data_IF_096779145872
#
_entry.id   IF_096779145872
#
_cell.length_a   1.000
_cell.length_b   1.000
_cell.length_c   1.000
_cell.angle_alpha   90.00
_cell.angle_beta   90.00
_cell.angle_gamma   90.00
#
_symmetry.space_group_name_H-M   'P 1'
#
loop_
_entity.id
_entity.type
_entity.pdbx_description
1 polymer ?
#
# COMPACT_ATOMS: atom_id res chain seq x y z
N UNK A 1 13.07 -13.23 -1.68
CA UNK A 1 11.63 -13.54 -1.11
C UNK A 1 12.02 -14.77 0.26
N UNK A 2 12.96 -15.27 0.42
CA UNK A 2 13.38 -16.18 1.62
C UNK A 2 13.44 -15.61 2.60
N UNK A 3 14.55 -14.45 2.34
CA UNK A 3 14.96 -13.60 3.36
C UNK A 3 14.23 -12.51 4.36
N UNK A 4 12.53 -12.41 3.34
CA UNK A 4 11.79 -11.70 4.07
C UNK A 4 10.84 -12.45 4.67
N UNK A 5 10.75 -13.85 4.68
CA UNK A 5 10.10 -15.06 5.56
C UNK A 5 11.01 -14.88 6.98
N UNK A 6 12.01 -15.08 6.63
CA UNK A 6 12.60 -15.85 7.81
C UNK A 6 12.99 -14.18 8.57
N UNK A 7 12.90 -12.84 8.14
CA UNK A 7 13.05 -12.27 8.98
C UNK A 7 14.49 -11.12 8.85
N UNK A 8 15.19 -11.96 7.49
CA UNK A 8 17.05 -11.86 8.14
C UNK A 8 17.53 -10.93 7.69
N UNK A 9 16.79 -10.18 6.61
CA UNK A 9 16.85 -8.70 6.74
C UNK A 9 16.55 -7.40 7.38
N UNK A 10 16.09 -8.20 8.57
CA UNK A 10 16.01 -7.12 9.64
C UNK A 10 17.61 -7.45 10.86
N UNK A 11 17.57 -8.59 10.58
CA UNK A 11 18.38 -8.38 11.44
C UNK A 11 20.24 -8.70 10.83
N UNK A 12 20.08 -8.71 9.24
CA UNK A 12 21.51 -8.22 8.92
C UNK A 12 21.02 -7.49 7.43
N UNK A 13 20.86 -5.92 7.67
CA UNK A 13 20.51 -4.86 6.76
C UNK A 13 22.04 -4.25 6.14
N UNK A 14 22.83 -4.98 6.63
CA UNK A 14 24.50 -4.37 5.60
C UNK A 14 24.51 -6.26 4.42
N UNK A 15 24.07 -6.64 4.79
CA UNK A 15 24.70 -8.10 3.91
C UNK A 15 23.84 -8.07 2.50
N UNK A 16 24.12 -7.79 1.67
CA UNK A 16 23.26 -7.51 -0.07
C UNK A 16 22.35 -8.54 -0.33
N UNK A 17 22.67 -9.73 -0.14
CA UNK A 17 21.98 -10.71 -0.43
C UNK A 17 20.43 -10.81 -0.04
N UNK A 18 20.15 -9.94 1.30
CA UNK A 18 19.09 -10.49 2.34
C UNK A 18 18.64 -9.07 2.13
N UNK A 19 19.08 -8.07 0.97
CA UNK A 19 18.60 -6.63 1.16
C UNK A 19 18.45 -6.12 -0.39
N UNK A 20 18.40 -6.96 -1.23
CA UNK A 20 18.36 -7.14 -2.62
C UNK A 20 16.95 -6.93 -3.09
N UNK A 21 15.93 -7.83 -2.57
CA UNK A 21 14.53 -7.65 -2.69
C UNK A 21 13.65 -6.54 -2.36
N UNK A 22 14.70 -5.64 -1.18
CA UNK A 22 14.25 -4.38 -0.79
C UNK A 22 14.61 -2.84 -1.60
N UNK A 23 15.38 -3.20 -2.08
CA UNK A 23 16.79 -2.25 -3.15
C UNK A 23 16.59 -0.55 -2.15
N UNK A 24 17.92 -2.03 -0.80
CA UNK A 24 18.00 -0.89 0.41
C UNK A 24 19.16 -0.24 -0.31
N UNK A 25 19.92 -0.42 -1.39
CA UNK A 25 21.00 0.48 -1.31
C UNK A 25 20.25 1.97 -2.27
N UNK A 26 18.76 2.27 -3.17
CA UNK A 26 17.94 3.25 -3.10
C UNK A 26 17.73 4.07 -1.81
N UNK A 27 17.70 5.19 -1.98
CA UNK A 27 16.74 6.14 -1.37
C UNK A 27 15.62 6.58 -2.19
N UNK A 28 14.53 6.58 -0.79
CA UNK A 28 13.16 7.04 -1.54
C UNK A 28 13.06 8.12 -2.89
N UNK A 29 13.96 8.88 -2.50
CA UNK A 29 14.15 9.65 -3.48
C UNK A 29 14.67 9.68 -4.75
N UNK A 30 15.65 8.42 -5.11
CA UNK A 30 16.55 8.25 -5.54
C UNK A 30 16.27 7.12 -6.43
N UNK A 31 15.98 7.79 -7.98
CA UNK A 31 15.57 6.67 -9.64
C UNK A 31 16.96 5.66 -9.78
N UNK A 32 16.88 4.10 -9.62
CA UNK A 32 17.99 3.52 -9.89
C UNK A 32 17.57 2.27 -10.38
N UNK A 33 18.21 1.23 -10.85
CA UNK A 33 18.25 0.32 -11.19
C UNK A 33 17.63 -0.75 -9.53
N UNK A 34 16.60 -1.94 -10.13
CA UNK A 34 16.53 -2.58 -9.19
C UNK A 34 16.13 -3.49 -9.46
N UNK A 35 16.29 -5.03 -9.18
CA UNK A 35 15.75 -6.41 -9.33
C UNK A 35 14.46 -6.83 -9.56
N UNK A 36 13.44 -6.44 -8.67
CA UNK A 36 12.09 -6.73 -8.30
C UNK A 36 11.36 -5.08 -8.02
N UNK A 37 10.21 -5.06 -9.17
CA UNK A 37 9.39 -3.97 -8.95
C UNK A 37 8.47 -4.73 -8.16
N UNK A 38 7.61 -3.70 -7.70
CA UNK A 38 6.00 -3.96 -6.88
C UNK A 38 5.26 -3.68 -7.88
N UNK A 39 3.86 -4.63 -7.87
CA UNK A 39 2.80 -4.81 -9.43
C UNK A 39 1.74 -3.44 -8.96
N UNK A 40 1.91 -2.69 -7.63
CA UNK A 40 0.83 -1.54 -7.83
C UNK A 40 1.06 -0.53 -7.97
N UNK A 41 1.82 -0.42 -9.73
CA UNK A 41 2.43 0.52 -10.35
C UNK A 41 3.68 -0.34 -10.77
N UNK A 42 3.38 -0.69 -11.97
CA UNK A 42 4.46 -1.01 -13.57
C UNK A 42 4.18 -0.25 -15.29
N UNK A 43 5.17 0.00 -15.57
CA UNK A 43 5.14 0.81 -16.59
C UNK A 43 6.49 0.52 -17.35
N UNK A 44 6.14 -0.41 -18.74
CA UNK A 44 7.09 -0.52 -19.85
C UNK A 44 6.68 -1.11 -21.17
N UNK A 45 7.54 -0.67 -22.15
CA UNK A 45 6.83 -0.78 -23.41
C UNK A 45 6.35 -1.83 -24.06
N UNK A 46 4.84 -2.12 -24.56
CA UNK A 46 4.08 -3.14 -25.16
C UNK A 46 5.15 -3.72 -26.14
N UNK A 47 6.35 -3.36 -26.79
CA UNK A 47 7.56 -4.78 -26.81
C UNK A 47 7.85 -5.86 -26.36
N UNK A 48 8.54 -5.17 -25.01
CA UNK A 48 9.09 -5.66 -24.06
C UNK A 48 8.49 -6.59 -23.25
N UNK A 49 7.03 -5.93 -23.23
CA UNK A 49 6.04 -6.89 -22.81
C UNK A 49 5.78 -8.35 -23.29
N UNK A 50 5.58 -8.22 -24.49
CA UNK A 50 5.39 -9.11 -25.11
C UNK A 50 6.50 -10.48 -25.93
N UNK A 51 7.65 -9.70 -25.46
CA UNK A 51 8.79 -10.13 -25.65
C UNK A 51 9.33 -11.29 -24.67
N UNK A 52 8.71 -10.66 -23.40
CA UNK A 52 9.37 -11.45 -22.08
C UNK A 52 8.00 -12.20 -21.91
N UNK A 53 6.74 -12.28 -22.62
CA UNK A 53 5.69 -13.19 -22.66
C UNK A 53 4.55 -12.80 -21.53
N UNK A 54 4.70 -11.93 -20.89
CA UNK A 54 3.64 -10.54 -19.70
C UNK A 54 3.50 -11.86 -18.46
N UNK A 55 2.51 -11.25 -18.40
CA UNK A 55 1.80 -11.83 -17.08
C UNK A 55 1.77 -13.33 -17.01
N UNK A 56 2.18 -14.25 -15.96
CA UNK A 56 1.87 -15.69 -16.42
C UNK A 56 0.36 -15.97 -15.71
N UNK A 57 -0.85 -16.75 -16.44
CA UNK A 57 -1.70 -16.39 -15.82
C UNK A 57 -1.81 -17.80 -14.72
N UNK A 58 -0.39 -18.77 -14.41
CA UNK A 58 -0.87 -19.63 -13.47
C UNK A 58 -0.51 -19.18 -11.81
N UNK A 59 0.04 -18.04 -11.89
CA UNK A 59 0.49 -17.02 -10.78
C UNK A 59 -0.70 -16.20 -10.44
N UNK A 60 -1.36 -16.69 -9.61
CA UNK A 60 -2.84 -15.85 -9.23
C UNK A 60 -2.24 -14.64 -8.11
N UNK A 61 -1.26 -14.79 -7.61
CA UNK A 61 -1.24 -13.40 -7.22
C UNK A 61 0.13 -13.45 -6.53
N UNK A 62 1.15 -12.48 -5.71
CA UNK A 62 2.15 -11.96 -4.48
C UNK A 62 3.98 -12.72 -6.08
N UNK A 63 3.56 -13.28 -6.86
CA UNK A 63 5.00 -13.38 -7.71
C UNK A 63 4.44 -12.79 -8.87
N UNK A 64 3.37 -12.95 -9.52
CA UNK A 64 3.42 -12.32 -10.87
C UNK A 64 3.84 -10.82 -10.95
N UNK A 65 4.26 -9.79 -10.25
CA UNK A 65 5.27 -8.83 -10.17
C UNK A 65 6.92 -9.46 -10.26
N UNK A 66 7.10 -9.99 -9.00
CA UNK A 66 8.33 -10.95 -9.19
C UNK A 66 8.91 -11.42 -10.39
N UNK A 67 7.74 -12.76 -10.65
CA UNK A 67 7.89 -12.84 -12.57
C UNK A 67 8.19 -12.10 -13.62
N UNK A 68 7.51 -11.21 -13.82
CA UNK A 68 7.58 -10.51 -15.12
C UNK A 68 8.73 -9.36 -14.80
N UNK A 69 9.52 -9.13 -13.42
CA UNK A 69 10.23 -8.47 -13.23
C UNK A 69 11.83 -9.18 -13.55
N UNK A 70 11.46 -10.79 -12.88
CA UNK A 70 12.92 -11.56 -13.44
C UNK A 70 12.83 -11.79 -14.55
N UNK A 71 12.20 -12.14 -15.54
CA UNK A 71 11.67 -12.26 -17.09
C UNK A 71 12.30 -11.17 -17.79
N UNK A 72 12.29 -10.05 -17.09
CA UNK A 72 13.02 -8.52 -17.97
C UNK A 72 14.54 -8.59 -17.63
N UNK A 73 14.72 -9.34 -16.53
CA UNK A 73 16.17 -9.35 -16.30
C UNK A 73 16.85 -10.62 -17.30
N UNK A 74 16.28 -11.35 -17.26
CA UNK A 74 16.68 -12.47 -18.30
C UNK A 74 16.58 -12.69 -19.75
N UNK A 75 16.09 -11.35 -20.03
CA UNK A 75 16.18 -11.32 -21.67
C UNK A 75 17.15 -9.73 -21.65
N UNK A 76 18.56 -9.61 -20.53
CA UNK A 76 18.91 -8.72 -20.44
C UNK A 76 18.89 -7.29 -20.31
N UNK A 77 17.55 -6.99 -19.94
CA UNK A 77 16.96 -5.67 -19.69
C UNK A 77 16.73 -5.22 -18.54
N UNK A 78 17.26 -4.26 -17.92
CA UNK A 78 16.67 -3.79 -16.76
C UNK A 78 15.27 -3.13 -16.25
N UNK A 79 15.03 -3.25 -14.81
CA UNK A 79 13.89 -2.60 -13.97
C UNK A 79 14.54 -1.40 -13.32
N UNK A 80 13.70 -0.38 -13.27
CA UNK A 80 13.85 0.89 -12.64
C UNK A 80 13.01 1.18 -11.65
N UNK A 81 13.56 1.60 -10.70
CA UNK A 81 12.40 1.98 -9.58
C UNK A 81 12.59 4.00 -9.94
N UNK A 82 11.43 4.28 -10.87
CA UNK A 82 11.41 5.87 -10.48
C UNK A 82 10.45 6.72 -9.59
N UNK A 83 11.12 7.78 -9.03
CA UNK A 83 11.04 7.85 -7.89
C UNK A 83 10.37 9.41 -7.71
N UNK A 84 10.46 10.18 -9.20
CA UNK A 84 9.15 11.50 -9.53
C UNK A 84 7.76 11.39 -9.65
N UNK A 85 7.43 10.18 -9.81
CA UNK A 85 6.13 9.81 -9.48
C UNK A 85 5.54 8.92 -8.46
N UNK A 86 4.69 9.23 -7.75
CA UNK A 86 3.99 8.77 -6.19
C UNK A 86 2.33 8.63 -6.86
N UNK A 87 2.27 7.27 -6.58
CA UNK A 87 0.48 6.77 -6.84
C UNK A 87 0.06 6.53 -5.57
N UNK A 88 -1.10 6.55 -5.12
CA UNK A 88 -2.07 6.65 -3.91
C UNK A 88 -2.68 4.57 -4.44
N UNK A 89 -2.23 4.19 -3.51
CA UNK A 89 -2.56 2.73 -3.55
C UNK A 89 -3.73 2.57 -2.39
N UNK A 90 -4.60 2.33 -2.92
CA UNK A 90 -5.86 1.66 -2.09
C UNK A 90 -5.68 0.33 -1.80
N UNK A 91 -5.44 0.09 -0.93
CA UNK A 91 -5.48 -1.20 -0.60
C UNK A 91 -6.75 -2.11 -0.48
N UNK A 92 -6.60 -3.41 -1.08
CA UNK A 92 -7.46 -4.46 -1.13
C UNK A 92 -7.36 -5.59 -0.48
N UNK A 93 -7.92 -6.66 -1.28
CA UNK A 93 -8.15 -7.95 -0.31
C UNK A 93 -6.54 -8.90 -0.36
N UNK A 94 -5.70 -8.14 -1.13
CA UNK A 94 -4.10 -8.73 -0.90
C UNK A 94 -3.45 -8.32 0.50
N UNK A 95 -4.23 -7.46 1.04
CA UNK A 95 -3.53 -6.60 2.04
C UNK A 95 -3.74 -7.76 3.83
N UNK A 96 -4.97 -8.35 3.72
CA UNK A 96 -4.86 -8.85 4.88
C UNK A 96 -3.92 -10.45 5.09
N UNK A 97 -2.89 -10.29 5.90
CA UNK A 97 -2.26 -11.31 6.23
C UNK A 97 -2.74 -12.01 6.95
N UNK A 98 -3.64 -13.18 7.01
CA UNK A 98 -4.57 -14.18 7.42
C UNK A 98 -3.98 -15.42 7.14
N UNK A 99 -4.15 -16.47 7.19
CA UNK A 99 -4.15 -17.78 7.30
C UNK A 99 -4.16 -18.14 5.75
N UNK A 100 -5.54 -17.58 4.49
CA UNK A 100 -5.36 -17.36 3.50
C UNK A 100 -4.52 -16.99 2.63
N UNK A 101 -3.53 -15.80 3.20
CA UNK A 101 -2.55 -15.16 2.95
C UNK A 101 -1.59 -15.87 2.91
N UNK A 102 -1.04 -16.38 4.12
CA UNK A 102 -0.03 -17.27 3.77
C UNK A 102 0.01 -18.68 3.22
N UNK A 103 -1.67 -19.08 2.65
CA UNK A 103 -1.03 -20.23 1.59
C UNK A 103 -0.76 -19.80 0.54
N UNK A 104 -1.72 -18.15 0.00
CA UNK A 104 -1.11 -18.01 -1.24
C UNK A 104 -0.01 -17.78 -1.14
N UNK A 105 0.71 -17.05 -0.98
CA UNK A 105 1.89 -16.72 -0.91
C UNK A 105 2.59 -17.74 -0.96
N UNK A 106 2.85 -19.00 0.09
CA UNK A 106 3.71 -20.18 -0.38
C UNK A 106 3.35 -20.89 -1.89
N UNK A 107 2.25 -21.09 -2.40
CA UNK A 107 1.71 -20.91 -3.47
C UNK A 107 3.18 -20.34 -4.47
N UNK A 108 2.64 -18.90 -4.56
CA UNK A 108 3.40 -18.39 -5.53
C UNK A 108 4.96 -18.20 -4.96
N UNK A 109 5.44 -18.38 -4.22
CA UNK A 109 6.72 -18.13 -4.09
C UNK A 109 7.11 -19.72 -4.30
N UNK A 110 6.30 -20.86 -4.38
CA UNK A 110 6.59 -22.12 -5.08
C UNK A 110 6.28 -22.40 -6.61
N UNK A 111 5.28 -22.03 -6.96
CA UNK A 111 5.64 -21.12 -8.26
C UNK A 111 6.71 -20.67 -9.00
N UNK A 112 6.96 -19.26 -8.36
CA UNK A 112 8.09 -18.70 -9.09
C UNK A 112 9.80 -19.43 -9.07
N UNK A 113 9.85 -20.41 -7.85
CA UNK A 113 11.07 -21.16 -8.07
C UNK A 113 11.07 -22.30 -8.61
N UNK A 114 10.05 -22.85 -8.96
CA UNK A 114 9.85 -24.02 -9.75
C UNK A 114 9.73 -23.86 -11.31
N UNK A 115 9.14 -22.22 -11.62
CA UNK A 115 9.65 -22.09 -12.77
C UNK A 115 10.98 -21.17 -12.96
N UNK A 116 11.41 -21.01 -12.38
CA UNK A 116 12.67 -20.09 -12.56
C UNK A 116 13.76 -20.86 -12.50
N UNK A 117 14.17 -21.84 -11.13
CA UNK A 117 15.51 -22.51 -10.79
C UNK A 117 14.83 -23.86 -10.68
N UNK A 118 15.85 -24.40 -10.13
CA UNK A 118 15.84 -26.19 -10.11
C UNK A 118 16.32 -26.46 -8.81
N UNK A 119 14.73 -26.60 -8.33
CA UNK A 119 14.84 -26.76 -6.43
C UNK A 119 14.98 -27.87 -6.23
N UNK A 120 15.87 -28.16 -5.39
CA UNK A 120 16.71 -29.21 -4.48
C UNK A 120 14.72 -29.59 -3.79
N UNK A 121 14.77 -31.02 -3.39
CA UNK A 121 13.47 -31.42 -2.65
C UNK A 121 13.89 -30.52 -1.40
N UNK A 122 14.86 -30.53 -0.43
CA UNK A 122 15.09 -29.78 0.58
C UNK A 122 14.29 -28.54 1.03
N UNK A 123 14.54 -27.86 -0.26
CA UNK A 123 13.72 -26.25 -0.69
C UNK A 123 12.30 -25.68 0.14
N UNK A 124 11.61 -27.43 -0.32
CA UNK A 124 10.06 -27.19 0.23
C UNK A 124 10.04 -27.46 1.34
N UNK A 125 10.74 -28.26 2.29
CA UNK A 125 11.08 -28.52 3.53
C UNK A 125 11.44 -27.35 4.45
N UNK A 126 12.24 -26.61 3.48
CA UNK A 126 12.76 -25.23 4.13
C UNK A 126 11.91 -23.75 4.57
N UNK A 127 11.09 -23.90 3.10
CA UNK A 127 9.82 -23.26 2.77
C UNK A 127 8.59 -23.42 3.91
N UNK A 128 8.45 -24.44 4.53
CA UNK A 128 7.36 -25.17 5.27
C UNK A 128 7.92 -24.78 6.18
N UNK A 129 9.04 -24.84 6.42
CA UNK A 129 9.57 -24.50 8.44
C UNK A 129 9.99 -23.39 8.65
N UNK A 130 10.18 -22.16 7.36
CA UNK A 130 10.13 -20.72 7.32
C UNK A 130 8.64 -20.15 7.69
N UNK A 131 8.07 -20.69 6.97
CA UNK A 131 6.25 -20.11 7.34
C UNK A 131 5.83 -20.68 8.46
N UNK A 132 5.96 -21.75 9.02
CA UNK A 132 5.85 -22.48 10.29
C UNK A 132 6.02 -21.36 11.72
N UNK A 133 7.72 -20.71 11.61
CA UNK A 133 8.42 -20.03 11.87
C UNK A 133 7.66 -18.86 11.75
N UNK A 134 7.11 -18.20 11.03
CA UNK A 134 6.73 -16.79 10.68
C UNK A 134 5.59 -16.67 11.50
N UNK A 135 4.38 -17.89 10.97
CA UNK A 135 3.60 -17.69 11.62
C UNK A 135 3.37 -17.65 13.07
N UNK A 136 4.35 -18.46 13.72
CA UNK A 136 4.26 -18.87 15.41
C UNK A 136 4.85 -17.07 15.63
N UNK A 137 5.56 -16.58 15.06
CA UNK A 137 6.11 -14.89 15.55
C UNK A 137 4.75 -14.32 15.19
N UNK A 138 4.15 -14.29 14.47
CA UNK A 138 2.52 -13.09 13.84
C UNK A 138 1.97 -13.20 15.44
N UNK A 139 1.89 -15.17 15.80
CA UNK A 139 0.91 -15.22 17.02
C UNK A 139 1.62 -14.37 18.28
N UNK A 140 2.87 -14.30 18.30
CA UNK A 140 3.37 -13.64 19.48
C UNK A 140 3.14 -12.47 19.18
N UNK A 141 3.21 -12.02 18.36
CA UNK A 141 3.36 -10.01 18.04
C UNK A 141 2.34 -9.41 18.04
N UNK A 142 1.14 -10.55 18.40
CA UNK A 142 0.05 -9.33 19.09
C UNK A 142 -0.87 -9.24 18.28
N UNK A 143 -2.06 -8.80 18.48
CA UNK A 143 -3.34 -7.86 17.54
C UNK A 143 -2.50 -6.77 17.35
N UNK A 144 -2.56 -6.05 16.11
CA UNK A 144 -2.34 -4.52 15.93
C UNK A 144 -3.03 -3.55 16.70
N UNK A 145 -2.82 -2.90 17.62
CA UNK A 145 -3.72 -1.91 18.46
C UNK A 145 -4.59 -0.84 17.31
N UNK A 146 -5.99 -1.70 17.81
CA UNK A 146 -6.93 -1.06 17.06
C UNK A 146 -6.79 0.18 17.17
N UNK A 147 -6.88 1.09 16.38
CA UNK A 147 -7.15 2.53 16.07
C UNK A 147 -8.61 2.88 16.50
N UNK A 148 -9.04 3.89 17.65
CA UNK A 148 -9.48 4.77 18.02
C UNK A 148 -10.63 4.94 16.98
N UNK A 149 -11.77 5.39 16.55
CA UNK A 149 -12.82 5.93 16.22
C UNK A 149 -12.44 7.23 16.24
N UNK A 150 -12.44 7.71 15.03
CA UNK A 150 -12.14 8.94 14.89
C UNK A 150 -13.40 10.07 15.63
N UNK A 151 -13.10 11.11 16.75
CA UNK A 151 -14.21 12.40 17.25
C UNK A 151 -14.12 13.03 16.45
N UNK A 152 -13.61 13.77 15.92
CA UNK A 152 -13.87 14.48 14.53
C UNK A 152 -13.55 14.19 13.26
N UNK A 153 -14.50 14.97 12.57
CA UNK A 153 -13.90 15.01 10.95
C UNK A 153 -13.56 16.52 10.62
N UNK A 154 -12.63 16.66 9.97
CA UNK A 154 -11.76 17.79 8.92
C UNK A 154 -12.26 17.57 7.63
N UNK A 155 -13.21 18.32 6.75
CA UNK A 155 -13.47 18.17 5.47
C UNK A 155 -12.21 19.20 4.77
N UNK A 156 -11.81 18.88 3.75
CA UNK A 156 -10.64 19.41 3.03
C UNK A 156 -11.27 19.52 1.53
N UNK A 157 -12.19 20.99 0.95
CA UNK A 157 -12.83 20.85 0.04
C UNK A 157 -13.13 22.34 -0.64
N UNK A 158 -13.75 22.91 -1.48
CA UNK A 158 -14.05 23.73 -2.35
C UNK A 158 -15.86 23.44 -2.09
N UNK A 159 -16.41 22.64 -1.28
CA UNK A 159 -17.78 22.31 -1.77
C UNK A 159 -18.39 21.84 -0.43
N UNK A 160 -19.10 23.21 -0.05
CA UNK A 160 -19.71 23.33 1.59
C UNK A 160 -20.81 22.34 1.98
N UNK A 161 -21.33 22.01 0.76
CA UNK A 161 -22.77 21.25 0.47
C UNK A 161 -22.62 19.87 1.05
N UNK A 162 -21.21 19.25 0.94
CA UNK A 162 -20.92 17.98 1.23
C UNK A 162 -20.98 17.77 2.88
N UNK A 163 -20.89 19.36 3.51
CA UNK A 163 -20.82 19.04 5.08
C UNK A 163 -22.08 18.17 5.86
N UNK A 164 -23.21 18.71 5.09
CA UNK A 164 -24.18 18.10 5.79
C UNK A 164 -24.58 16.64 5.44
N UNK A 165 -24.40 16.20 4.09
CA UNK A 165 -24.63 14.72 3.45
C UNK A 165 -23.11 14.39 4.66
N UNK A 166 -21.98 14.57 4.43
CA UNK A 166 -21.07 13.53 5.30
C UNK A 166 -21.62 13.67 7.18
N UNK A 167 -21.87 14.78 7.43
CA UNK A 167 -22.34 14.47 8.96
C UNK A 167 -23.30 13.81 9.14
N UNK A 168 -24.81 13.58 8.11
CA UNK A 168 -25.71 12.92 8.15
C UNK A 168 -24.87 10.97 7.74
N UNK A 169 -24.02 10.89 7.31
CA UNK A 169 -23.57 9.85 7.24
C UNK A 169 -22.42 9.30 8.01
N UNK A 170 -21.73 9.84 8.56
CA UNK A 170 -21.27 9.71 9.78
C UNK A 170 -21.65 9.70 11.07
N UNK A 171 -22.51 10.64 11.47
CA UNK A 171 -23.07 10.77 13.14
C UNK A 171 -22.14 11.72 13.47
N UNK A 172 -21.22 12.63 12.85
CA UNK A 172 -20.26 13.40 13.83
C UNK A 172 -20.15 14.36 12.95
N UNK A 173 -19.95 15.75 13.60
CA UNK A 173 -19.47 17.03 13.19
C UNK A 173 -18.52 17.47 12.35
N UNK A 174 -18.47 17.61 11.29
CA UNK A 174 -17.53 17.69 9.73
C UNK A 174 -16.89 18.89 10.04
N UNK A 175 -15.89 19.08 10.49
CA UNK A 175 -15.73 21.04 10.16
C UNK A 175 -15.18 21.04 8.51
N UNK A 176 -15.33 21.99 8.13
CA UNK A 176 -14.73 22.22 6.79
C UNK A 176 -13.94 23.50 6.80
N UNK A 177 -13.00 23.41 5.53
CA UNK A 177 -11.96 24.15 5.20
C UNK A 177 -11.63 24.16 3.97
N UNK A 178 -12.14 25.27 3.35
CA UNK A 178 -11.39 25.52 2.33
C UNK A 178 -9.95 25.44 2.05
N UNK A 179 -9.74 24.97 0.79
CA UNK A 179 -8.16 25.10 0.46
C UNK A 179 -7.68 26.25 -0.38
N UNK A 180 -7.25 27.35 0.58
CA UNK A 180 -6.59 28.13 0.05
C UNK A 180 -5.61 28.11 0.17
N UNK A 181 -4.73 28.77 -1.29
CA UNK A 181 -3.01 28.15 -1.66
C UNK A 181 -2.10 28.30 -0.69
N UNK A 182 -1.56 27.52 0.03
CA UNK A 182 -0.01 27.91 0.52
C UNK A 182 -0.23 27.53 2.34
N UNK A 183 -1.11 27.21 3.13
CA UNK A 183 -1.59 27.09 4.46
C UNK A 183 -1.75 25.93 4.79
N UNK A 184 -1.13 24.58 4.70
CA UNK A 184 -1.42 23.49 5.16
C UNK A 184 -2.11 23.54 6.36
N UNK A 185 -2.79 22.57 6.73
CA UNK A 185 -3.11 22.54 7.65
C UNK A 185 -2.42 22.35 8.97
N UNK A 186 -2.28 23.40 9.85
CA UNK A 186 -1.90 23.79 10.97
C UNK A 186 -2.65 22.50 11.90
N UNK A 187 -1.26 21.88 12.82
CA UNK A 187 -1.78 20.68 14.05
C UNK A 187 -2.25 21.40 15.01
N UNK A 188 -2.04 23.21 15.01
CA UNK A 188 -2.80 23.75 16.24
C UNK A 188 -4.45 23.60 15.94
N UNK A 189 -5.12 23.03 14.89
CA UNK A 189 -6.33 23.56 14.87
C UNK A 189 -7.22 22.58 15.83
N UNK A 190 -6.84 21.24 16.53
CA UNK A 190 -7.22 20.17 17.39
C UNK A 190 -5.86 19.96 18.70
N UNK A 191 -6.82 19.84 19.67
CA UNK A 191 -6.15 19.44 21.01
C UNK A 191 -5.57 18.45 20.62
N UNK A 192 -4.22 17.81 21.11
CA UNK A 192 -3.45 16.78 21.03
C UNK A 192 -3.69 15.54 21.31
N UNK A 193 -4.94 15.56 21.77
CA UNK A 193 -5.65 14.29 22.27
C UNK A 193 -6.86 13.61 21.05
N UNK A 194 -7.13 14.17 20.49
CA UNK A 194 -8.49 14.38 19.40
C UNK A 194 -8.15 13.65 18.49
N UNK A 195 -9.04 12.81 18.12
CA UNK A 195 -8.70 11.79 16.96
C UNK A 195 -9.72 12.11 16.09
N UNK A 196 -8.64 12.74 15.22
CA UNK A 196 -9.23 13.42 13.95
C UNK A 196 -9.13 12.71 12.88
N UNK A 197 -9.97 12.63 11.74
CA UNK A 197 -9.69 12.18 10.49
C UNK A 197 -10.04 13.18 9.34
N UNK A 198 -9.43 13.10 8.14
CA UNK A 198 -9.35 14.34 7.55
C UNK A 198 -10.05 13.46 6.17
N UNK A 199 -11.04 14.40 5.50
CA UNK A 199 -11.63 14.00 4.40
C UNK A 199 -10.97 14.79 3.45
N UNK A 200 -10.41 14.54 2.40
CA UNK A 200 -9.76 14.87 1.28
C UNK A 200 -10.67 15.04 -0.22
N UNK A 201 -11.14 15.59 -0.66
CA UNK A 201 -12.51 16.09 -1.42
C UNK A 201 -11.43 15.94 -2.87
N UNK A 202 -11.00 14.98 -3.88
CA UNK A 202 -10.47 14.91 -4.72
C UNK A 202 -10.91 15.52 -6.12
N UNK A 203 -12.14 16.33 -6.12
CA UNK A 203 -12.76 17.08 -6.78
C UNK A 203 -12.39 18.51 -6.63
N UNK A 204 -11.57 19.12 -5.59
CA UNK A 204 -11.17 20.12 -6.11
C UNK A 204 -9.51 20.08 -5.52
N UNK A 205 -9.17 19.18 -5.04
CA UNK A 205 -7.95 18.71 -4.92
C UNK A 205 -7.48 17.68 -5.68
N UNK A 206 -5.81 18.05 -6.19
CA UNK A 206 -5.54 17.09 -7.14
C UNK A 206 -4.59 15.85 -5.74
N UNK A 207 -4.52 14.58 -6.92
CA UNK A 207 -3.99 13.67 -5.75
C UNK A 207 -2.71 13.97 -5.55
N UNK A 208 -1.89 15.04 -6.34
CA UNK A 208 -0.28 15.37 -5.71
C UNK A 208 -0.74 15.97 -4.90
N UNK A 209 -1.53 16.95 -4.18
CA UNK A 209 -1.94 17.82 -3.21
C UNK A 209 -2.53 16.67 -2.23
N UNK A 210 -3.46 15.59 -2.26
CA UNK A 210 -3.57 14.68 -1.11
C UNK A 210 -2.35 14.14 -0.90
N UNK A 211 -1.60 13.63 -1.63
CA UNK A 211 -0.05 12.69 -0.82
C UNK A 211 0.37 13.44 -0.55
N UNK A 212 0.69 14.98 -0.71
CA UNK A 212 1.76 15.88 -0.04
C UNK A 212 0.59 16.35 1.33
N UNK A 213 -0.16 16.30 1.43
CA UNK A 213 -1.13 16.48 2.68
C UNK A 213 -0.81 15.23 3.73
N UNK A 214 -1.37 14.36 3.10
CA UNK A 214 -0.89 12.41 4.12
C UNK A 214 0.84 12.77 4.60
N UNK A 215 1.40 13.32 3.34
CA UNK A 215 3.27 12.99 3.97
C UNK A 215 3.30 13.79 4.83
N UNK A 216 2.57 14.71 4.71
CA UNK A 216 3.61 16.31 6.02
C UNK A 216 2.73 16.25 6.91
N UNK A 217 1.69 15.08 7.27
CA UNK A 217 0.83 14.75 8.92
C UNK A 217 0.95 13.65 8.89
N UNK A 218 2.25 12.67 8.35
CA UNK A 218 2.25 11.19 8.86
C UNK A 218 3.04 11.47 10.24
N UNK A 219 2.25 10.82 11.00
CA UNK A 219 2.69 10.19 12.17
C UNK A 219 2.40 11.44 13.17
N UNK A 220 1.42 12.40 12.97
CA UNK A 220 1.25 13.46 13.95
C UNK A 220 -0.46 12.85 14.67
N UNK A 221 -1.06 11.57 14.52
CA UNK A 221 -2.26 11.28 14.98
C UNK A 221 -3.09 11.30 13.96
N UNK A 222 -3.35 11.61 13.08
CA UNK A 222 -4.51 12.11 11.89
C UNK A 222 -4.76 10.83 11.34
N UNK A 223 -5.95 10.24 10.91
CA UNK A 223 -6.41 9.45 9.89
C UNK A 223 -7.04 10.19 8.47
N UNK A 224 -7.39 9.37 7.78
CA UNK A 224 -7.56 9.91 6.45
C UNK A 224 -8.58 9.32 5.50
N UNK A 225 -9.35 10.11 4.50
CA UNK A 225 -10.32 9.48 3.78
C UNK A 225 -10.10 9.79 2.94
N UNK A 226 -10.19 9.78 1.41
CA UNK A 226 -10.11 10.20 0.16
C UNK A 226 -11.89 10.29 -0.52
N UNK A 227 -12.47 11.51 -1.04
CA UNK A 227 -13.57 11.29 -1.78
C UNK A 227 -13.28 11.51 -3.14
N UNK A 228 -12.62 10.11 -3.93
CA UNK A 228 -12.37 10.30 -5.44
C UNK A 228 -13.00 11.14 -6.35
N UNK A 229 -12.76 11.63 -7.32
CA UNK A 229 -13.51 12.68 -8.22
C UNK A 229 -14.64 11.43 -8.59
N UNK A 230 -16.06 12.49 -8.70
CA UNK A 230 -17.14 11.56 -9.81
C UNK A 230 -17.02 10.74 -8.58
N UNK A 231 -16.60 10.36 -7.17
CA UNK A 231 -17.90 9.05 -6.75
C UNK A 231 -18.59 9.59 -5.76
N UNK A 232 -19.19 8.71 -5.25
CA UNK A 232 -20.69 9.01 -4.61
C UNK A 232 -19.62 8.16 -2.74
N UNK A 233 -18.51 8.04 -2.74
CA UNK A 233 -18.49 7.63 -1.49
C UNK A 233 -16.84 7.97 -0.87
N UNK A 234 -16.31 7.68 0.33
CA UNK A 234 -15.14 7.84 1.35
C UNK A 234 -14.59 6.37 1.11
N UNK A 235 -13.54 6.64 0.54
CA UNK A 235 -12.33 5.40 1.09
C UNK A 235 -11.04 5.92 1.88
N UNK A 236 -10.54 4.93 2.34
CA UNK A 236 -9.79 4.90 3.17
C UNK A 236 -8.96 3.39 4.09
N UNK A 237 -7.86 3.24 4.83
CA UNK A 237 -7.60 2.76 5.60
C UNK A 237 -6.61 3.33 6.60
N UNK A 238 -7.38 2.87 8.13
CA UNK A 238 -6.27 3.20 9.03
C UNK A 238 -5.17 2.42 9.45
N UNK A 239 -5.20 1.47 8.93
CA UNK A 239 -4.37 0.10 9.63
C UNK A 239 -3.80 -0.45 8.07
N UNK A 240 -2.60 -0.83 8.19
CA UNK A 240 -1.77 -1.49 7.64
C UNK A 240 -1.97 -3.11 7.12
N UNK A 241 -2.98 -3.67 8.29
CA UNK A 241 -3.59 -4.86 8.33
C UNK A 241 -4.90 -5.04 8.08
N UNK A 242 -6.05 -4.60 7.58
CA UNK A 242 -7.61 -4.04 7.64
C UNK A 242 -7.44 -3.73 6.13
N UNK A 243 -8.69 -4.54 5.52
CA UNK A 243 -9.14 -3.70 4.05
C UNK A 243 -9.66 -2.38 4.50
N UNK A 244 -9.42 -1.45 3.26
CA UNK A 244 -9.95 0.09 3.31
C UNK A 244 -11.64 -0.18 4.03
N UNK A 245 -12.07 0.50 4.01
CA UNK A 245 -13.83 0.92 4.55
C UNK A 245 -14.04 1.96 3.48
N UNK A 246 -14.93 1.42 2.86
CA UNK A 246 -15.73 2.17 2.06
C UNK A 246 -17.14 2.71 2.56
N UNK A 247 -17.35 3.89 2.63
CA UNK A 247 -18.39 4.24 3.34
C UNK A 247 -19.17 5.73 1.72
N UNK A 248 -20.23 4.93 1.67
CA UNK A 248 -21.35 5.67 0.40
C UNK A 248 -21.81 6.98 0.98
N UNK A 249 -21.63 8.02 0.41
CA UNK A 249 -22.34 9.26 0.59
C UNK A 249 -23.90 9.35 0.06
N UNK A 250 -24.50 9.27 0.75
CA UNK A 250 -25.86 9.20 -0.28
C UNK A 250 -26.23 10.76 -0.03
N UNK A 251 -26.35 11.42 -1.66
CA UNK A 251 -26.96 12.30 -2.17
C UNK A 251 -28.32 12.22 -1.75
N UNK A 252 -29.07 13.28 -0.92
CA UNK A 252 -30.70 13.35 -1.22
C UNK A 252 -30.56 14.14 -2.55
N UNK A 253 -31.46 13.03 -3.55
CA UNK A 253 -31.70 13.56 -4.86
C UNK A 253 -32.83 14.76 -4.25
N UNK A 254 -32.58 16.19 -4.52
CA UNK A 254 -33.80 17.33 -4.26
C UNK A 254 -34.76 17.45 -5.64
#
# INVERSE_FOLDING_TARGET
AFTKIMGLYRCFPKVSFFTKYYASHLRSNQTGKVDILVGAFMFMSRKVYLEVGGFDENCFMYSDDIDLSYLVLQKGKDNFYFHDTTVLHYKGESTIKDGAYMKRFQQAMRFFYQKHFKVPFFFELFMQIGIFFFSALKRIQGKSKKIKAPNHYLLLSSNDKLVEELESVLGKKVVFREKKKKKMVNSCLFKTNENVEILLDNSHISFKDCISILESLKNQGFTFKIIPKSSNFLIGSNNNNERGTIIEIRYKLH
#
